data_IF_344705417165
#
_entry.id   IF_344705417165
#
_cell.length_a   1.000
_cell.length_b   1.000
_cell.length_c   1.000
_cell.angle_alpha   90.00
_cell.angle_beta   90.00
_cell.angle_gamma   90.00
#
_symmetry.space_group_name_H-M   'P 1'
#
loop_
_entity.id
_entity.type
_entity.pdbx_description
1 polymer ?
#
# COMPACT_ATOMS: atom_id res chain seq x y z
N UNK A 1 -5.10 -43.86 -10.27
CA UNK A 1 -5.97 -43.77 -11.30
C UNK A 1 -6.89 -42.19 -11.13
N UNK A 2 -6.27 -41.06 -11.91
CA UNK A 2 -6.86 -39.96 -12.39
C UNK A 2 -7.22 -39.18 -10.57
N UNK A 3 -6.49 -38.33 -10.52
CA UNK A 3 -6.65 -37.36 -9.90
C UNK A 3 -7.62 -36.15 -10.53
N UNK A 4 -8.53 -35.43 -10.06
CA UNK A 4 -8.62 -34.69 -10.70
C UNK A 4 -8.94 -33.40 -10.65
N UNK A 5 -7.94 -32.72 -11.66
CA UNK A 5 -7.59 -31.40 -12.20
C UNK A 5 -8.78 -30.54 -11.98
N UNK A 6 -8.94 -29.35 -11.57
CA UNK A 6 -10.26 -28.61 -11.53
C UNK A 6 -9.11 -27.29 -11.82
N UNK A 7 -9.59 -27.26 -13.38
CA UNK A 7 -9.69 -26.02 -13.99
C UNK A 7 -10.24 -25.21 -13.68
N UNK A 8 -9.71 -23.79 -12.79
CA UNK A 8 -10.41 -22.69 -12.46
C UNK A 8 -10.35 -21.96 -13.47
N UNK A 9 -11.23 -21.89 -14.95
CA UNK A 9 -11.26 -21.32 -15.80
C UNK A 9 -12.09 -19.47 -14.64
N UNK A 10 -11.25 -18.58 -14.80
CA UNK A 10 -12.02 -17.30 -14.05
C UNK A 10 -12.16 -16.59 -15.79
N UNK A 11 -12.88 -16.42 -15.97
CA UNK A 11 -13.47 -15.73 -16.89
C UNK A 11 -13.17 -14.22 -16.45
N UNK A 12 -12.40 -13.49 -17.16
CA UNK A 12 -11.92 -12.30 -17.17
C UNK A 12 -13.45 -11.33 -18.23
N UNK A 13 -14.25 -11.05 -17.43
CA UNK A 13 -14.99 -10.05 -17.99
C UNK A 13 -14.18 -8.80 -18.49
N UNK A 14 -13.84 -8.58 -19.84
CA UNK A 14 -13.26 -7.54 -20.33
C UNK A 14 -14.43 -6.14 -19.96
N UNK A 15 -14.14 -5.27 -18.75
CA UNK A 15 -15.11 -4.07 -18.41
C UNK A 15 -14.16 -3.22 -19.89
N UNK A 16 -15.00 -3.35 -20.92
CA UNK A 16 -14.75 -1.83 -21.96
C UNK A 16 -15.07 -0.50 -21.02
N UNK A 17 -14.45 -0.04 -20.44
CA UNK A 17 -13.98 0.93 -19.60
C UNK A 17 -14.63 2.01 -20.97
N UNK A 18 -15.47 3.12 -20.70
CA UNK A 18 -16.21 3.88 -22.16
C UNK A 18 -15.32 4.74 -21.74
N UNK A 19 -14.43 5.25 -23.13
CA UNK A 19 -14.13 6.41 -23.40
C UNK A 19 -14.78 8.03 -22.88
N UNK A 20 -14.16 8.51 -21.63
CA UNK A 20 -14.71 9.44 -21.23
C UNK A 20 -14.18 10.47 -21.83
N UNK A 21 -15.01 11.41 -22.60
CA UNK A 21 -15.18 12.52 -23.45
C UNK A 21 -14.53 13.86 -22.22
N UNK A 22 -13.20 14.19 -22.70
CA UNK A 22 -12.90 15.62 -21.79
C UNK A 22 -13.67 16.42 -22.20
N UNK A 23 -14.98 16.41 -21.47
CA UNK A 23 -15.53 17.60 -21.30
C UNK A 23 -16.46 17.94 -20.47
N UNK A 24 -15.88 17.89 -19.07
CA UNK A 24 -17.08 18.34 -18.10
C UNK A 24 -16.35 18.33 -16.72
N UNK A 25 -15.80 19.16 -16.11
CA UNK A 25 -15.24 19.49 -14.57
C UNK A 25 -16.50 18.34 -13.48
N UNK A 26 -16.42 17.19 -13.77
CA UNK A 26 -16.89 16.10 -12.66
C UNK A 26 -16.47 15.89 -12.09
N UNK A 27 -16.54 16.46 -10.66
CA UNK A 27 -15.74 16.07 -9.44
C UNK A 27 -16.65 14.44 -9.02
N UNK A 28 -16.05 13.42 -8.51
CA UNK A 28 -16.52 12.46 -7.71
C UNK A 28 -16.43 12.53 -5.99
N UNK A 29 -17.87 12.61 -5.88
CA UNK A 29 -18.11 12.47 -3.92
C UNK A 29 -17.20 11.11 -3.79
N UNK A 30 -16.52 11.74 -2.35
CA UNK A 30 -15.51 10.86 -1.30
C UNK A 30 -16.36 9.44 -0.94
N UNK A 31 -17.69 9.22 -1.31
CA UNK A 31 -18.32 7.81 -0.88
C UNK A 31 -18.50 7.20 -2.48
N UNK A 32 -18.20 8.18 -3.16
CA UNK A 32 -18.38 7.28 -4.61
C UNK A 32 -17.16 6.72 -5.43
N UNK A 33 -16.18 8.12 -4.60
CA UNK A 33 -14.60 6.81 -5.28
C UNK A 33 -13.86 5.79 -5.40
N UNK A 34 -14.01 5.17 -6.43
CA UNK A 34 -13.46 3.53 -6.10
C UNK A 34 -12.19 3.80 -6.47
N UNK A 35 -11.24 2.87 -5.46
CA UNK A 35 -9.46 3.11 -5.12
C UNK A 35 -9.19 1.86 -4.81
N UNK A 36 -8.54 1.33 -4.62
CA UNK A 36 -7.72 -0.02 -4.39
C UNK A 36 -6.48 0.78 -3.80
N UNK A 37 -6.01 -0.12 -2.79
CA UNK A 37 -4.16 0.77 -2.10
C UNK A 37 -4.27 1.90 -2.17
N UNK A 38 -4.99 2.78 -1.76
CA UNK A 38 -5.15 4.33 -1.49
C UNK A 38 -3.88 4.91 -0.67
N UNK A 39 -3.09 5.55 -1.60
CA UNK A 39 -2.40 6.43 -0.31
C UNK A 39 -2.15 8.12 -0.51
N UNK A 40 -2.40 8.96 0.23
CA UNK A 40 -2.32 10.59 0.29
C UNK A 40 -1.61 11.60 0.40
N UNK A 41 -1.21 12.48 0.17
CA UNK A 41 -0.34 13.74 0.41
C UNK A 41 -1.13 14.98 -0.34
N UNK A 42 -0.34 16.41 0.17
CA UNK A 42 -0.83 17.61 0.49
C UNK A 42 0.56 18.15 -0.14
N UNK A 43 -0.07 18.89 -1.62
CA UNK A 43 1.25 20.47 -1.66
C UNK A 43 0.06 21.15 -2.17
N UNK A 44 0.33 22.56 -1.20
CA UNK A 44 -0.29 23.79 -1.72
C UNK A 44 -2.04 24.06 -1.08
N UNK A 45 -2.30 23.17 -0.57
CA UNK A 45 -3.56 23.10 0.10
C UNK A 45 -4.64 22.09 -0.85
N UNK A 46 -4.07 21.44 -2.09
CA UNK A 46 -4.37 20.61 -2.64
C UNK A 46 -4.24 19.00 -2.31
N UNK A 47 -4.60 17.99 -2.48
CA UNK A 47 -4.53 17.13 -1.77
C UNK A 47 -4.91 15.93 -2.89
N UNK A 48 -4.02 14.84 -2.93
CA UNK A 48 -3.45 13.86 -4.17
C UNK A 48 -3.70 12.37 -3.72
N UNK A 49 -4.36 11.83 -4.47
CA UNK A 49 -4.54 10.42 -3.86
C UNK A 49 -4.16 9.49 -5.00
N UNK A 50 -3.16 8.32 -4.25
CA UNK A 50 -2.27 7.29 -5.83
C UNK A 50 -3.04 6.24 -5.03
N UNK A 51 -3.37 5.18 -6.28
CA UNK A 51 -3.49 4.09 -6.32
C UNK A 51 -3.47 3.38 -6.64
N UNK A 52 -3.67 2.07 -6.52
CA UNK A 52 -3.76 0.94 -7.62
C UNK A 52 -4.18 0.98 -9.03
N UNK A 53 -3.87 0.94 -10.30
CA UNK A 53 -3.96 1.36 -11.10
C UNK A 53 -3.26 0.92 -12.72
N UNK A 54 -3.71 1.67 -13.72
CA UNK A 54 -2.94 1.23 -15.26
C UNK A 54 -2.00 2.93 -15.02
N UNK A 55 -1.08 2.91 -14.32
CA UNK A 55 0.56 3.63 -14.62
C UNK A 55 0.34 4.60 -13.24
N UNK A 56 0.03 3.92 -12.38
CA UNK A 56 -0.96 4.05 -11.33
C UNK A 56 -1.60 5.44 -10.91
N UNK A 57 -3.16 5.05 -10.70
CA UNK A 57 -4.27 5.92 -10.79
C UNK A 57 -4.29 7.43 -9.65
N UNK A 58 -4.48 8.85 -10.11
CA UNK A 58 -4.25 9.62 -9.58
C UNK A 58 -5.75 10.86 -9.51
N UNK A 59 -5.86 10.76 -8.39
CA UNK A 59 -6.99 11.87 -8.12
C UNK A 59 -6.75 12.82 -7.16
N UNK A 60 -7.09 13.77 -7.27
CA UNK A 60 -6.74 15.18 -6.26
C UNK A 60 -8.34 15.99 -6.31
N UNK A 61 -8.06 16.64 -5.10
CA UNK A 61 -8.80 17.33 -4.12
C UNK A 61 -8.44 18.17 -3.43
N UNK A 62 -9.55 19.81 -3.00
CA UNK A 62 -9.10 20.96 -1.87
C UNK A 62 -9.80 20.12 -0.56
N UNK A 63 -10.72 20.12 -0.62
CA UNK A 63 -10.97 19.57 0.89
C UNK A 63 -11.36 17.76 1.15
N UNK A 64 -11.08 16.67 0.07
CA UNK A 64 -11.10 15.55 0.38
C UNK A 64 -12.79 15.12 0.30
N UNK A 65 -13.17 16.71 -0.40
CA UNK A 65 -14.81 15.88 -0.25
C UNK A 65 -15.14 15.77 -1.95
N UNK A 66 -14.86 16.16 -2.92
CA UNK A 66 -15.44 16.33 -4.00
C UNK A 66 -13.73 16.04 -4.78
N UNK A 67 -13.66 14.57 -5.47
CA UNK A 67 -12.29 14.03 -5.81
C UNK A 67 -12.50 14.25 -7.83
N UNK A 68 -11.30 14.97 -8.24
CA UNK A 68 -10.98 15.22 -9.61
C UNK A 68 -9.97 14.19 -10.04
N UNK A 69 -10.26 13.38 -11.36
CA UNK A 69 -9.31 12.45 -12.18
C UNK A 69 -8.00 13.49 -12.19
N UNK A 70 -7.15 13.12 -12.42
CA UNK A 70 -5.50 13.58 -12.80
C UNK A 70 -5.15 12.46 -13.70
N UNK A 71 -4.08 12.90 -14.44
CA UNK A 71 -3.13 12.21 -15.54
C UNK A 71 -2.47 10.53 -14.63
N UNK A 72 -2.26 9.59 -14.81
CA UNK A 72 -1.60 8.47 -14.06
C UNK A 72 0.15 8.76 -14.22
N UNK A 73 0.88 8.38 -12.88
CA UNK A 73 1.89 8.58 -13.07
C UNK A 73 2.54 8.32 -14.28
N UNK A 74 2.75 7.40 -14.90
CA UNK A 74 3.39 6.88 -15.57
C UNK A 74 2.09 6.55 -17.32
N UNK A 75 2.57 7.36 -18.33
CA UNK A 75 2.06 6.92 -19.14
C UNK A 75 1.99 5.48 -20.24
N UNK A 76 3.24 5.06 -20.29
CA UNK A 76 3.81 3.91 -20.14
C UNK A 76 4.02 3.05 -19.23
N UNK A 77 4.44 1.74 -19.14
CA UNK A 77 4.77 0.95 -17.72
C UNK A 77 6.52 0.81 -18.12
N UNK A 78 6.81 1.21 -16.90
CA UNK A 78 8.51 1.35 -16.51
C UNK A 78 8.96 0.02 -17.82
N UNK A 79 9.76 0.42 -18.06
CA UNK A 79 10.11 -0.61 -19.41
C UNK A 79 10.62 -2.02 -18.66
N UNK A 80 11.85 -1.59 -17.82
CA UNK A 80 12.67 -2.73 -16.91
C UNK A 80 11.72 -3.35 -15.55
N UNK A 81 10.58 -3.20 -15.91
CA UNK A 81 9.49 -3.99 -15.33
C UNK A 81 8.92 -4.85 -16.28
N UNK A 82 8.70 -4.42 -17.58
CA UNK A 82 8.09 -5.15 -18.50
C UNK A 82 9.23 -6.21 -18.79
N UNK A 83 10.42 -5.60 -18.83
CA UNK A 83 11.24 -6.88 -18.97
C UNK A 83 11.70 -7.74 -18.17
N UNK A 84 11.59 -7.38 -16.56
CA UNK A 84 11.66 -8.57 -15.35
C UNK A 84 10.83 -9.12 -14.74
N UNK A 85 9.38 -8.60 -15.28
CA UNK A 85 8.61 -9.58 -14.83
C UNK A 85 6.92 -10.12 -16.01
N UNK A 86 7.17 -11.03 -16.31
CA UNK A 86 6.24 -11.97 -17.06
C UNK A 86 4.95 -11.38 -16.87
N UNK A 87 4.07 -10.56 -17.79
CA UNK A 87 2.47 -10.57 -17.32
C UNK A 87 2.32 -9.01 -17.19
N UNK A 88 3.19 -8.41 -16.19
CA UNK A 88 3.48 -7.51 -16.00
C UNK A 88 3.11 -6.12 -17.37
N UNK A 89 2.01 -5.21 -17.36
CA UNK A 89 1.72 -4.44 -18.20
C UNK A 89 1.02 -3.32 -18.11
N UNK A 90 1.72 -2.64 -17.22
CA UNK A 90 1.80 -1.46 -16.12
C UNK A 90 0.57 -1.09 -15.56
N UNK A 91 -0.38 -2.32 -15.08
CA UNK A 91 -1.65 -2.19 -13.71
C UNK A 91 -0.19 -2.31 -12.64
N UNK A 92 -0.09 -1.45 -12.00
CA UNK A 92 1.29 -0.87 -10.66
C UNK A 92 0.44 -0.60 -9.75
N UNK A 93 0.78 -1.74 -8.44
CA UNK A 93 0.40 -1.60 -7.34
C UNK A 93 0.72 -1.51 -6.02
N UNK A 94 -0.32 -0.62 -5.26
CA UNK A 94 0.16 -0.39 -3.70
C UNK A 94 0.92 0.78 -3.76
N UNK A 95 0.86 2.15 -4.49
CA UNK A 95 1.97 3.52 -4.36
C UNK A 95 1.93 3.36 -2.98
N UNK A 96 3.19 4.32 -2.24
CA UNK A 96 3.50 5.13 -1.47
C UNK A 96 4.15 6.16 -1.78
N UNK A 97 4.13 7.17 -1.08
CA UNK A 97 4.12 8.68 -1.32
C UNK A 97 4.59 9.51 0.16
N UNK A 98 6.20 10.20 -0.12
CA UNK A 98 6.30 10.84 0.74
C UNK A 98 7.09 12.03 0.22
N UNK A 99 7.18 13.38 1.14
CA UNK A 99 7.85 14.27 0.63
C UNK A 99 8.92 14.53 1.11
N UNK A 100 9.92 14.44 0.70
CA UNK A 100 11.69 14.81 1.31
C UNK A 100 12.81 15.58 0.64
N UNK A 101 13.63 16.41 1.13
CA UNK A 101 14.94 16.77 0.47
C UNK A 101 14.42 17.66 -0.98
N UNK A 102 13.06 18.02 -0.63
CA UNK A 102 12.91 18.99 -1.67
C UNK A 102 11.83 18.04 -2.88
N UNK A 103 12.15 16.99 -3.01
CA UNK A 103 10.97 15.74 -3.63
C UNK A 103 10.22 14.97 -3.55
N UNK A 104 9.07 14.86 -3.95
CA UNK A 104 7.89 13.94 -3.70
C UNK A 104 8.24 12.61 -4.49
N UNK A 105 9.05 11.86 -3.29
CA UNK A 105 9.12 10.41 -3.70
C UNK A 105 7.87 9.64 -3.67
N UNK A 106 7.60 8.87 -4.92
CA UNK A 106 6.66 7.98 -4.87
C UNK A 106 6.67 6.49 -5.41
N UNK A 107 7.27 5.56 -3.83
CA UNK A 107 7.50 3.79 -4.40
C UNK A 107 5.87 3.07 -5.14
N UNK A 108 6.34 1.90 -5.68
CA UNK A 108 5.25 1.22 -6.51
C UNK A 108 5.87 0.07 -6.91
N UNK A 109 4.59 -0.92 -6.53
CA UNK A 109 4.92 -1.95 -6.99
C UNK A 109 4.19 -2.82 -8.58
N UNK A 110 5.53 -3.79 -8.70
CA UNK A 110 5.54 -4.57 -10.07
C UNK A 110 5.20 -5.82 -9.80
N UNK A 111 3.90 -6.80 -9.91
CA UNK A 111 4.18 -7.68 -9.46
C UNK A 111 3.12 -8.61 -10.84
N UNK A 112 3.04 -9.86 -10.69
CA UNK A 112 2.11 -10.94 -10.97
C UNK A 112 1.00 -11.41 -9.85
N UNK A 113 0.20 -11.41 -9.99
CA UNK A 113 -1.19 -11.84 -8.99
C UNK A 113 -0.48 -13.52 -8.39
N UNK A 114 -0.44 -14.06 -7.27
CA UNK A 114 -0.08 -14.94 -6.31
C UNK A 114 1.12 -15.66 -6.98
N UNK A 115 2.09 -14.78 -7.05
CA UNK A 115 3.47 -15.39 -7.17
C UNK A 115 4.49 -13.78 -6.27
N UNK A 116 5.79 -14.29 -6.43
CA UNK A 116 7.06 -13.70 -5.73
C UNK A 116 7.88 -13.12 -6.56
N UNK A 117 7.18 -13.31 -7.32
CA UNK A 117 8.32 -12.88 -8.99
C UNK A 117 7.71 -11.12 -8.80
N UNK A 118 8.49 -10.55 -8.08
CA UNK A 118 7.92 -8.85 -7.95
C UNK A 118 8.84 -7.86 -7.48
N UNK A 119 8.71 -6.67 -7.99
CA UNK A 119 9.83 -5.92 -7.73
C UNK A 119 9.37 -4.30 -7.14
N UNK A 120 9.72 -3.62 -6.17
CA UNK A 120 9.39 -2.68 -5.60
C UNK A 120 10.18 -1.52 -6.68
N UNK A 121 9.36 -0.25 -7.71
CA UNK A 121 10.04 0.84 -8.31
C UNK A 121 9.98 2.12 -7.38
N UNK A 122 11.04 3.16 -7.57
CA UNK A 122 10.78 4.34 -6.94
C UNK A 122 11.03 5.26 -8.25
N UNK A 123 10.00 6.55 -8.00
CA UNK A 123 9.74 7.61 -8.78
C UNK A 123 10.26 8.64 -7.94
N UNK A 124 10.70 9.95 -8.82
CA UNK A 124 10.67 11.28 -8.13
C UNK A 124 9.64 12.05 -8.67
N UNK A 125 9.26 13.03 -8.37
CA UNK A 125 8.90 14.36 -9.15
C UNK A 125 9.33 15.56 -8.05
N UNK A 126 9.38 16.76 -8.52
CA UNK A 126 9.69 18.12 -8.19
C UNK A 126 8.16 18.96 -7.48
N UNK A 127 6.98 18.55 -7.99
CA UNK A 127 5.61 19.11 -7.72
C UNK A 127 4.88 18.10 -8.35
N UNK A 128 3.40 18.22 -7.38
CA UNK A 128 2.58 17.56 -8.04
C UNK A 128 1.15 18.30 -8.72
N UNK A 129 2.07 19.60 -8.84
CA UNK A 129 1.17 20.29 -9.93
C UNK A 129 1.21 20.21 -11.00
N UNK A 130 0.24 19.82 -12.33
CA UNK A 130 0.67 19.36 -13.37
C UNK A 130 0.39 20.52 -14.68
N UNK A 131 0.32 21.57 -14.29
CA UNK A 131 0.81 22.68 -14.57
C UNK A 131 1.68 23.54 -14.42
N UNK A 132 2.79 22.97 -13.63
CA UNK A 132 4.15 23.52 -13.54
C UNK A 132 5.21 23.18 -14.52
N UNK A 133 5.79 23.45 -14.98
CA UNK A 133 6.75 23.59 -15.78
C UNK A 133 7.94 22.52 -15.33
N UNK A 134 8.06 22.56 -14.02
CA UNK A 134 8.83 21.46 -13.08
C UNK A 134 7.68 19.95 -12.83
N UNK A 135 6.98 20.29 -13.31
CA UNK A 135 6.03 18.75 -13.41
C UNK A 135 6.56 17.47 -13.98
N UNK A 136 7.27 16.55 -13.49
CA UNK A 136 7.97 15.46 -14.45
C UNK A 136 8.49 14.41 -13.38
N UNK A 137 7.36 13.23 -13.56
CA UNK A 137 8.14 12.12 -12.76
C UNK A 137 9.40 11.64 -13.84
N UNK A 138 10.35 11.31 -12.60
CA UNK A 138 11.77 10.51 -12.92
C UNK A 138 11.62 9.66 -12.62
N UNK A 139 11.36 8.10 -13.40
CA UNK A 139 11.58 6.65 -12.96
C UNK A 139 12.96 6.51 -12.75
N UNK A 140 13.52 5.81 -11.37
CA UNK A 140 15.16 5.24 -10.58
C UNK A 140 15.24 3.78 -11.44
N UNK A 141 14.28 3.07 -11.49
CA UNK A 141 14.08 1.66 -11.77
C UNK A 141 14.25 0.58 -10.48
N UNK A 142 14.18 -0.44 -10.48
CA UNK A 142 13.66 -1.10 -9.35
C UNK A 142 15.22 -1.05 -8.24
N UNK A 143 14.24 -0.73 -6.77
CA UNK A 143 15.09 -0.79 -5.38
C UNK A 143 15.46 -2.00 -4.62
N UNK A 144 13.77 -3.38 -4.73
CA UNK A 144 14.33 -4.05 -4.06
C UNK A 144 13.49 -5.38 -5.13
N UNK A 145 13.73 -6.78 -5.33
CA UNK A 145 13.44 -7.55 -6.02
C UNK A 145 13.53 -8.66 -4.95
N UNK A 146 11.68 -9.29 -5.28
CA UNK A 146 11.52 -10.98 -4.64
C UNK A 146 11.58 -11.76 -5.74
N UNK A 147 12.77 -13.30 -5.71
CA UNK A 147 12.75 -13.75 -6.65
C UNK A 147 12.38 -15.43 -6.24
N UNK A 148 11.27 -15.85 -7.01
CA UNK A 148 11.07 -17.25 -6.59
C UNK A 148 12.15 -18.22 -5.71
N UNK A 149 11.55 -19.03 -4.99
CA UNK A 149 12.57 -20.17 -4.10
C UNK A 149 14.24 -19.82 -3.80
N UNK A 150 13.88 -18.28 -4.04
CA UNK A 150 15.30 -17.78 -3.14
C UNK A 150 15.27 -16.99 -2.05
N UNK A 151 13.70 -15.92 -2.55
CA UNK A 151 13.19 -14.80 -1.21
C UNK A 151 11.75 -15.19 -0.32
N UNK A 152 11.86 -16.00 0.81
CA UNK A 152 10.60 -16.35 1.81
C UNK A 152 9.79 -15.04 1.59
N UNK A 153 9.70 -14.08 0.91
CA UNK A 153 8.82 -12.64 0.94
C UNK A 153 8.67 -12.10 -0.56
N UNK A 154 7.36 -11.33 -0.56
CA UNK A 154 7.27 -10.88 -1.48
C UNK A 154 7.80 -9.14 -1.67
N UNK A 155 8.39 -8.70 -2.87
CA UNK A 155 8.35 -7.17 -3.23
C UNK A 155 7.43 -6.21 -3.39
N UNK A 156 5.78 -6.04 -2.67
CA UNK A 156 5.41 -5.66 -3.03
C UNK A 156 4.81 -4.61 -1.93
N UNK A 157 3.82 -3.75 -1.65
CA UNK A 157 3.65 -2.88 -0.49
C UNK A 157 4.66 -1.83 -0.06
N UNK A 158 5.14 -1.11 -0.80
CA UNK A 158 6.07 -0.52 0.15
C UNK A 158 5.50 1.05 0.83
N UNK A 159 5.92 0.79 2.04
CA UNK A 159 5.80 2.16 2.84
C UNK A 159 7.35 2.73 3.17
N UNK A 160 6.94 4.29 2.67
CA UNK A 160 8.46 5.10 3.53
C UNK A 160 8.59 5.65 4.87
N UNK A 161 9.00 5.35 5.10
CA UNK A 161 9.69 6.57 6.83
C UNK A 161 10.84 6.71 6.88
N UNK A 162 10.65 8.10 7.30
CA UNK A 162 12.49 8.83 7.59
C UNK A 162 12.69 8.85 9.28
N UNK A 163 13.37 8.06 9.66
CA UNK A 163 13.16 8.10 11.42
C UNK A 163 13.69 9.06 11.93
N UNK A 164 13.89 9.16 13.22
CA UNK A 164 14.65 10.70 14.02
C UNK A 164 16.20 11.37 13.98
N UNK A 165 16.69 9.81 13.14
CA UNK A 165 18.35 10.13 12.88
C UNK A 165 18.25 11.07 11.30
N UNK A 166 16.78 10.85 10.75
CA UNK A 166 16.66 11.39 9.36
C UNK A 166 16.96 10.21 8.38
N UNK A 167 17.66 8.91 8.94
CA UNK A 167 17.64 7.24 8.01
C UNK A 167 15.98 7.28 7.76
N UNK A 168 16.17 7.08 5.98
CA UNK A 168 15.53 6.80 5.20
C UNK A 168 15.17 5.31 5.31
N UNK A 169 13.95 4.34 5.99
CA UNK A 169 13.44 2.91 5.80
C UNK A 169 12.69 3.16 4.88
N UNK A 170 12.43 1.46 4.43
CA UNK A 170 11.29 0.96 3.36
C UNK A 170 10.78 -0.38 4.36
N UNK A 171 8.99 -0.35 5.12
CA UNK A 171 8.58 -1.44 5.41
C UNK A 171 7.58 -1.92 4.03
N UNK A 172 7.87 -3.21 3.95
CA UNK A 172 6.93 -3.55 2.55
C UNK A 172 6.85 -5.28 2.76
N UNK A 173 5.82 -6.27 1.82
CA UNK A 173 5.53 -7.59 2.28
C UNK A 173 4.65 -7.75 1.96
N UNK A 174 3.60 -8.85 1.21
CA UNK A 174 2.60 -9.52 1.26
C UNK A 174 2.91 -10.99 1.60
N UNK A 175 2.29 -11.79 2.10
CA UNK A 175 2.02 -12.85 2.71
C UNK A 175 3.42 -13.62 3.27
N UNK A 176 3.91 -14.71 1.93
CA UNK A 176 5.04 -15.86 2.88
C UNK A 176 5.75 -15.27 4.17
N UNK A 177 7.00 -14.75 4.51
CA UNK A 177 7.71 -14.30 5.66
C UNK A 177 7.14 -13.45 6.84
N UNK A 178 6.22 -12.79 5.57
CA UNK A 178 5.33 -11.27 6.64
C UNK A 178 6.50 -10.15 6.16
N UNK A 179 5.57 -9.06 6.92
CA UNK A 179 6.42 -7.78 6.52
C UNK A 179 7.72 -7.50 6.72
N UNK A 180 8.75 -7.21 6.26
CA UNK A 180 10.42 -6.84 6.05
C UNK A 180 10.34 -5.24 6.19
N UNK A 181 11.28 -4.98 6.89
CA UNK A 181 11.98 -3.78 6.42
C UNK A 181 13.46 -3.49 6.73
N UNK A 182 13.63 -2.75 5.33
CA UNK A 182 15.07 -2.01 5.20
C UNK A 182 15.35 -0.88 5.10
N UNK A 183 16.90 -0.64 5.14
CA UNK A 183 17.48 0.59 5.47
C UNK A 183 17.72 0.98 4.08
N UNK A 184 17.29 2.18 3.21
CA UNK A 184 17.10 2.44 2.19
C UNK A 184 19.21 3.48 1.76
N UNK A 185 19.22 3.86 1.19
CA UNK A 185 20.28 5.08 0.65
C UNK A 185 19.62 6.41 0.79
N UNK A 186 20.60 7.35 1.15
CA UNK A 186 19.78 8.70 1.26
C UNK A 186 19.21 9.39 0.29
N UNK A 187 19.38 9.04 -1.02
CA UNK A 187 18.39 9.11 -2.53
C UNK A 187 17.26 8.42 -2.38
N UNK A 188 17.15 7.05 -1.83
CA UNK A 188 15.92 6.18 -1.37
C UNK A 188 16.00 5.16 -2.84
N UNK A 189 17.35 5.17 -3.90
CA UNK A 189 17.32 4.64 -4.91
C UNK A 189 17.39 3.01 -4.71
N UNK A 190 18.28 2.65 -3.60
CA UNK A 190 18.82 1.06 -3.40
C UNK A 190 18.59 1.08 -2.01
N UNK A 191 18.49 -0.37 -1.94
CA UNK A 191 18.77 -0.78 0.02
C UNK A 191 19.97 -0.13 -0.11
N UNK A 192 20.42 0.31 1.29
CA UNK A 192 21.42 0.81 1.57
C UNK A 192 22.15 -0.78 2.10
N UNK A 193 24.24 -0.38 1.91
CA UNK A 193 25.23 -1.16 2.33
C UNK A 193 25.98 -0.41 3.26
N UNK A 194 26.40 -1.53 4.37
CA UNK A 194 25.80 -3.08 4.21
C UNK A 194 24.42 -3.06 4.25
N UNK A 195 23.92 -4.21 3.85
CA UNK A 195 22.30 -4.47 4.22
C UNK A 195 21.91 -4.39 5.73
N UNK A 196 20.67 -3.95 6.44
CA UNK A 196 20.37 -3.98 7.38
C UNK A 196 18.35 -4.20 6.78
N UNK A 197 18.46 -5.45 7.69
CA UNK A 197 17.09 -6.02 7.67
C UNK A 197 16.55 -6.57 9.21
N UNK A 198 14.80 -6.14 9.00
CA UNK A 198 13.98 -6.76 10.10
C UNK A 198 12.63 -7.35 9.26
N UNK A 199 12.17 -7.94 10.70
CA UNK A 199 11.06 -8.77 10.17
C UNK A 199 10.05 -8.07 10.85
N UNK A 200 9.21 -7.48 10.70
CA UNK A 200 8.16 -6.47 11.48
C UNK A 200 7.02 -7.23 12.22
N UNK A 201 6.08 -7.94 10.93
CA UNK A 201 4.83 -8.68 11.76
C UNK A 201 4.80 -9.92 10.62
N UNK A 202 3.83 -10.67 11.12
CA UNK A 202 3.51 -11.80 11.01
C UNK A 202 2.05 -12.45 11.62
N UNK A 203 1.25 -12.79 10.31
CA UNK A 203 -0.54 -13.21 10.73
C UNK A 203 -0.39 -14.81 11.50
N UNK A 204 1.06 -15.66 10.79
CA UNK A 204 1.45 -17.38 11.19
C UNK A 204 2.81 -17.28 11.14
N UNK A 205 2.78 -18.64 11.71
CA UNK A 205 4.24 -19.03 11.82
C UNK A 205 4.98 -19.53 10.83
N UNK A 206 5.91 -19.08 10.27
CA UNK A 206 6.09 -19.32 8.99
C UNK A 206 6.96 -20.35 8.48
N UNK A 207 6.49 -21.23 9.52
CA UNK A 207 7.19 -22.82 8.87
C UNK A 207 6.65 -23.63 7.31
N UNK A 208 5.51 -23.09 7.00
CA UNK A 208 4.77 -23.90 6.26
C UNK A 208 4.98 -22.11 4.88
N UNK A 209 5.69 -21.35 4.85
CA UNK A 209 5.74 -20.34 3.62
C UNK A 209 7.54 -20.65 2.78
N UNK A 210 7.39 -21.69 2.50
CA UNK A 210 8.49 -21.61 1.36
C UNK A 210 8.42 -21.95 -0.25
N UNK A 211 8.88 -21.25 -0.99
CA UNK A 211 8.80 -21.67 -2.52
C UNK A 211 7.80 -20.93 -3.16
N UNK A 212 7.40 -20.81 -4.35
CA UNK A 212 6.28 -20.30 -4.92
C UNK A 212 5.06 -19.80 -4.81
N UNK A 213 4.69 -20.54 -3.49
CA UNK A 213 3.11 -20.21 -2.93
C UNK A 213 3.28 -19.70 -1.80
N UNK A 214 1.95 -18.64 -1.97
CA UNK A 214 2.10 -17.29 -0.80
C UNK A 214 1.83 -17.68 0.80
N UNK A 215 1.48 -19.53 0.84
CA UNK A 215 0.98 -20.01 1.99
C UNK A 215 -0.38 -19.25 2.70
N UNK A 216 -0.39 -19.50 3.81
CA UNK A 216 -1.41 -18.65 4.63
C UNK A 216 -1.35 -17.75 5.83
N UNK A 217 -0.32 -16.92 5.29
CA UNK A 217 0.46 -16.00 6.76
C UNK A 217 0.06 -14.69 6.08
N UNK A 218 -1.32 -14.61 5.96
CA UNK A 218 -2.24 -13.58 5.56
C UNK A 218 -2.16 -12.23 6.35
N UNK A 219 -1.15 -11.91 6.24
CA UNK A 219 -0.16 -10.23 6.83
C UNK A 219 0.38 -9.22 5.36
N UNK A 220 0.17 -7.88 5.01
CA UNK A 220 -0.01 -7.51 3.84
C UNK A 220 0.39 -5.88 4.24
N UNK A 221 0.14 -5.18 3.22
CA UNK A 221 0.50 -3.88 3.61
C UNK A 221 0.88 -3.09 4.88
N UNK A 222 1.94 -3.02 4.66
CA UNK A 222 2.60 -2.12 6.60
C UNK A 222 2.25 -0.68 5.79
N UNK A 223 1.91 -0.23 7.01
CA UNK A 223 2.07 1.51 7.28
C UNK A 223 2.73 2.22 8.27
N UNK A 224 3.70 2.75 8.63
CA UNK A 224 4.32 3.04 9.36
C UNK A 224 4.08 4.95 9.62
N UNK A 225 3.58 4.85 11.16
CA UNK A 225 3.10 6.71 11.35
C UNK A 225 4.48 6.93 12.78
N UNK A 226 4.65 7.84 12.57
CA UNK A 226 5.51 8.52 14.56
C UNK A 226 3.86 9.21 14.66
N UNK A 227 4.10 8.81 16.47
CA UNK A 227 2.66 9.28 16.71
C UNK A 227 3.23 9.69 18.32
N UNK A 228 4.19 10.79 19.02
CA UNK A 228 5.03 11.13 20.45
C UNK A 228 5.83 10.18 20.08
N UNK A 229 6.36 9.69 21.39
CA UNK A 229 7.06 8.94 21.35
C UNK A 229 7.29 7.27 20.95
N UNK A 230 6.73 6.97 20.00
CA UNK A 230 6.16 5.66 19.45
C UNK A 230 6.00 6.12 17.99
N UNK A 231 6.48 4.77 17.18
CA UNK A 231 6.26 4.31 15.71
C UNK A 231 5.08 3.54 16.10
N UNK A 232 4.05 3.60 14.85
CA UNK A 232 2.52 2.85 15.33
C UNK A 232 2.69 2.22 13.48
N UNK A 233 2.94 0.93 13.48
CA UNK A 233 2.85 -0.16 12.69
C UNK A 233 1.31 -0.71 12.59
N UNK A 234 0.94 -0.15 11.01
CA UNK A 234 -0.62 -0.93 10.74
C UNK A 234 -0.04 -1.84 9.58
N UNK A 235 -0.51 -3.04 10.03
CA UNK A 235 -0.88 -4.20 8.78
C UNK A 235 -2.47 -4.50 8.56
N UNK A 236 -2.13 -4.91 7.32
CA UNK A 236 -3.76 -5.89 6.93
C UNK A 236 -3.59 -6.86 7.06
N UNK A 237 -4.77 -7.55 8.17
CA UNK A 237 -4.27 -9.31 8.01
C UNK A 237 -5.67 -9.58 7.21
N UNK A 238 -5.39 -11.39 6.95
CA UNK A 238 -6.36 -12.07 6.46
C UNK A 238 -6.65 -11.31 4.73
N UNK A 239 -7.87 -12.01 4.17
CA UNK A 239 -7.71 -11.82 2.35
C UNK A 239 -8.54 -10.67 2.12
N UNK A 240 -7.50 -9.42 1.42
CA UNK A 240 -8.45 -8.85 0.46
C UNK A 240 -9.25 -9.49 -0.94
N UNK A 241 -9.38 -8.28 -1.91
CA UNK A 241 -9.42 -9.12 -3.42
C UNK A 241 -10.28 -9.78 -3.86
N UNK A 242 -11.48 -10.26 -2.91
CA UNK A 242 -12.65 -11.36 -2.90
C UNK A 242 -14.03 -10.90 -2.72
N UNK A 243 -14.11 -9.21 -3.43
CA UNK A 243 -15.19 -8.98 -3.32
C UNK A 243 -16.05 -8.71 -1.92
N UNK A 244 -17.07 -9.54 -2.42
CA UNK A 244 -18.29 -9.40 -1.38
C UNK A 244 -17.49 -10.95 -0.26
N UNK A 245 -16.22 -12.05 -0.09
CA UNK A 245 -16.37 -12.65 0.23
C UNK A 245 -15.04 -12.37 1.19
N UNK A 246 -14.42 -10.93 0.86
CA UNK A 246 -13.27 -10.14 1.57
C UNK A 246 -13.35 -10.16 3.02
N UNK A 247 -12.48 -11.01 3.48
CA UNK A 247 -12.51 -10.71 5.73
C UNK A 247 -11.04 -9.65 5.69
N UNK A 248 -10.69 -9.13 5.26
CA UNK A 248 -10.17 -8.10 5.33
C UNK A 248 -10.07 -6.92 6.64
N UNK A 249 -9.05 -6.37 7.34
CA UNK A 249 -8.93 -5.86 8.49
C UNK A 249 -7.66 -5.70 8.72
N UNK A 250 -7.89 -4.41 9.39
CA UNK A 250 -6.52 -3.92 10.13
C UNK A 250 -5.97 -3.65 11.36
N UNK A 251 -5.41 -3.77 11.64
CA UNK A 251 -4.63 -3.97 13.04
C UNK A 251 -3.36 -3.10 13.53
N UNK A 252 -2.70 -2.82 14.49
CA UNK A 252 -1.59 -1.71 15.08
C UNK A 252 -0.90 -3.12 15.75
N UNK A 253 -0.06 -2.33 15.64
CA UNK A 253 1.12 -2.52 16.92
C UNK A 253 2.16 -1.42 16.99
N UNK A 254 2.47 -0.65 18.26
CA UNK A 254 3.53 0.20 18.47
C UNK A 254 5.21 -0.17 19.22
N UNK A 255 6.03 0.94 18.29
CA UNK A 255 7.23 0.58 19.24
C UNK A 255 8.61 1.83 19.48
N UNK A 256 8.90 1.87 20.06
CA UNK A 256 10.07 2.86 20.19
C UNK A 256 10.95 3.26 19.32
N UNK A 257 11.29 1.84 18.41
CA UNK A 257 12.40 1.78 17.79
C UNK A 257 11.58 1.62 16.01
N UNK A 258 12.11 2.59 14.92
CA UNK A 258 11.33 1.88 14.30
C UNK A 258 11.77 0.80 13.30
N UNK A 259 12.34 0.06 13.86
CA UNK A 259 12.74 -1.27 13.09
C UNK A 259 12.01 -2.05 13.80
N UNK A 260 11.11 -1.88 14.88
CA UNK A 260 10.61 -2.57 15.88
C UNK A 260 11.49 -2.80 17.37
N UNK A 261 10.96 -4.10 18.37
CA UNK A 261 9.83 -4.77 17.64
C UNK A 261 8.77 -4.61 18.34
N UNK A 262 7.59 -4.44 17.45
CA UNK A 262 6.64 -3.78 17.43
C UNK A 262 5.14 -4.74 18.17
N UNK A 263 4.38 -4.32 19.47
CA UNK A 263 3.35 -4.78 20.53
C UNK A 263 2.62 -4.60 20.08
N UNK A 264 0.91 -4.76 20.11
CA UNK A 264 -0.20 -4.20 20.51
C UNK A 264 -0.27 -4.42 21.86
N UNK A 265 -1.12 -3.96 22.12
CA UNK A 265 -1.91 -3.70 23.36
C UNK A 265 -1.99 -4.30 24.38
N UNK A 266 -1.90 -5.69 24.12
CA UNK A 266 -2.23 -6.88 25.19
C UNK A 266 -0.12 -6.77 25.36
N UNK A 267 0.45 -6.64 24.62
CA UNK A 267 1.87 -6.73 25.08
C UNK A 267 2.27 -8.37 23.75
N UNK A 268 1.59 -8.66 22.96
CA UNK A 268 2.02 -9.41 22.25
C UNK A 268 2.98 -9.18 20.80
N UNK A 269 3.86 -9.92 20.48
CA UNK A 269 5.09 -9.34 19.61
C UNK A 269 4.16 -9.39 17.79
N UNK A 270 4.16 -8.72 17.00
CA UNK A 270 3.30 -8.64 15.75
C UNK A 270 4.21 -9.64 14.66
N UNK A 271 5.39 -9.84 15.11
CA UNK A 271 5.87 -11.21 14.44
C UNK A 271 5.74 -12.21 14.90
N UNK A 272 4.75 -12.55 15.77
CA UNK A 272 3.90 -13.26 16.49
C UNK A 272 2.68 -13.54 16.48
N UNK A 273 1.80 -12.96 15.41
CA UNK A 273 0.97 -12.36 15.27
C UNK A 273 -0.03 -11.80 16.45
N UNK A 274 0.65 -10.70 16.78
CA UNK A 274 -0.35 -9.84 17.78
C UNK A 274 -0.54 -8.76 16.88
N UNK A 275 -1.62 -8.06 16.77
CA UNK A 275 -2.11 -6.78 16.42
C UNK A 275 -3.79 -6.62 17.32
N UNK A 276 -3.28 -5.38 17.58
CA UNK A 276 -4.53 -4.84 18.01
C UNK A 276 -5.85 -4.27 17.14
N UNK A 277 -7.01 -4.96 16.36
CA UNK A 277 -7.64 -4.58 15.80
C UNK A 277 -7.97 -2.88 15.59
N UNK A 278 -7.81 -2.31 14.63
CA UNK A 278 -8.34 -1.00 14.30
C UNK A 278 -9.77 -0.78 13.62
N UNK A 279 -9.74 -2.01 12.42
CA UNK A 279 -10.98 -1.86 11.21
C UNK A 279 -10.87 -3.27 11.38
N UNK A 280 -12.16 -3.71 10.89
CA UNK A 280 -12.85 -4.99 9.90
C UNK A 280 -14.01 -4.17 9.12
N UNK A 281 -14.43 -5.86 8.85
CA UNK A 281 -15.77 -5.51 7.87
C UNK A 281 -17.10 -5.47 9.21
N UNK A 282 -17.92 -4.82 8.35
CA UNK A 282 -18.94 -4.82 9.43
C UNK A 282 -20.36 -4.75 8.22
N UNK A 283 -21.76 -4.08 8.39
CA UNK A 283 -22.91 -4.36 7.68
C UNK A 283 -22.97 -3.32 6.52
N UNK A 284 -22.08 -2.75 6.37
CA UNK A 284 -21.71 -1.67 5.19
C UNK A 284 -20.91 -2.44 4.26
N UNK A 285 -19.68 -3.15 4.89
CA UNK A 285 -18.42 -3.04 3.97
C UNK A 285 -17.84 -4.43 4.41
N UNK A 286 -17.54 -5.43 3.40
CA UNK A 286 -17.29 -6.73 3.33
C UNK A 286 -15.73 -6.82 4.09
N UNK A 287 -14.77 -6.30 4.06
CA UNK A 287 -13.49 -6.49 4.84
C UNK A 287 -12.98 -4.47 4.21
N UNK A 288 -11.95 -4.14 5.21
CA UNK A 288 -11.05 -2.85 5.12
C UNK A 288 -10.37 -2.40 5.21
N UNK A 289 -9.44 -2.50 4.31
CA UNK A 289 -7.57 -2.64 4.71
C UNK A 289 -7.08 -1.64 3.49
N UNK A 290 -5.69 -2.01 3.44
CA UNK A 290 -4.11 -1.60 2.88
C UNK A 290 -4.35 0.17 3.49
N UNK A 291 -4.46 0.25 4.60
CA UNK A 291 -4.30 1.33 4.78
C UNK A 291 -3.48 2.46 4.94
N UNK A 292 -3.31 3.73 5.01
CA UNK A 292 -2.42 4.69 5.27
C UNK A 292 -3.27 5.73 6.38
N UNK A 293 -2.43 6.27 7.36
CA UNK A 293 -2.61 7.01 7.85
C UNK A 293 -1.82 8.50 7.75
N UNK A 294 -2.37 9.53 8.30
CA UNK A 294 -1.59 10.65 8.00
C UNK A 294 -2.34 11.65 8.93
N UNK A 295 -1.18 12.93 9.12
CA UNK A 295 -1.76 14.09 10.25
C UNK A 295 -1.62 15.11 9.15
N UNK A 296 -3.26 15.60 8.27
CA UNK A 296 -3.19 16.83 7.70
C UNK A 296 -3.70 17.93 8.93
N UNK A 297 -3.33 19.24 8.61
CA UNK A 297 -3.08 20.19 9.81
C UNK A 297 -3.12 19.95 11.37
N UNK A 298 -4.15 19.87 11.94
CA UNK A 298 -4.53 19.28 13.82
C UNK A 298 -5.14 17.76 13.29
N UNK A 299 -5.50 17.51 12.67
CA UNK A 299 -6.00 15.59 12.48
C UNK A 299 -5.16 15.01 12.13
N UNK A 300 -5.88 13.57 13.03
CA UNK A 300 -5.13 12.59 11.98
C UNK A 300 -6.51 12.06 11.11
N UNK A 301 -6.23 11.04 10.15
CA UNK A 301 -6.84 10.96 8.80
C UNK A 301 -6.50 9.51 8.94
N UNK A 302 -7.55 8.33 8.49
CA UNK A 302 -7.07 6.80 8.33
C UNK A 302 -7.74 7.02 6.98
N UNK A 303 -6.74 6.44 5.68
CA UNK A 303 -7.35 6.29 4.33
C UNK A 303 -7.33 4.77 3.80
N UNK A 304 -8.06 4.01 3.49
CA UNK A 304 -8.23 2.68 3.20
C UNK A 304 -8.93 2.64 1.61
N UNK A 305 -8.92 1.48 1.59
CA UNK A 305 -9.93 0.49 0.57
C UNK A 305 -11.30 0.15 1.04
N UNK A 306 -12.15 0.19 1.18
CA UNK A 306 -13.04 -0.74 2.02
C UNK A 306 -14.23 -1.85 0.59
N UNK A 307 -14.32 -3.03 0.96
CA UNK A 307 -15.36 -3.91 -0.08
C UNK A 307 -17.06 -2.97 0.17
N UNK A 308 -17.55 -2.15 -0.51
CA UNK A 308 -18.98 -1.56 -0.37
C UNK A 308 -19.75 -3.15 -1.02
N UNK A 309 -20.76 -3.40 0.15
CA UNK A 309 -21.99 -4.67 0.16
C UNK A 309 -22.72 -3.82 -0.44
N UNK A 310 -23.52 -2.29 -0.57
CA UNK A 310 -24.28 -2.41 -1.45
C UNK A 310 -23.96 -2.00 -2.72
N UNK A 311 -22.59 -2.31 -3.12
CA UNK A 311 -22.26 -1.74 -4.34
C UNK A 311 -21.43 -3.46 -4.97
N UNK A 312 -22.14 -4.56 -4.55
CA UNK A 312 -21.53 -5.64 -5.13
C UNK A 312 -19.92 -6.33 -4.75
N UNK A 313 -19.22 -5.26 -3.45
CA UNK A 313 -18.02 -5.78 -3.27
C UNK A 313 -16.75 -4.61 -3.96
N UNK A 314 -17.79 -3.48 -5.05
CA UNK A 314 -16.84 -2.49 -5.18
C UNK A 314 -15.95 -1.78 -4.68
N UNK A 315 -14.95 -1.87 -4.36
CA UNK A 315 -13.72 -1.44 -3.34
C UNK A 315 -13.85 -0.10 -3.84
N UNK A 316 -14.18 0.93 -2.48
CA UNK A 316 -14.10 1.95 -2.15
C UNK A 316 -13.61 2.84 -1.11
N UNK A 317 -12.96 4.28 -1.42
CA UNK A 317 -12.16 5.38 -0.85
C UNK A 317 -12.90 4.82 0.90
N UNK A 318 -12.56 4.70 1.68
CA UNK A 318 -12.92 4.58 3.21
C UNK A 318 -11.74 5.95 3.74
N UNK A 319 -12.38 6.89 3.57
CA UNK A 319 -11.59 7.96 4.39
C UNK A 319 -12.35 8.38 6.32
N UNK A 320 -11.62 8.17 6.85
CA UNK A 320 -11.90 8.52 8.21
C UNK A 320 -10.98 9.63 8.66
N UNK A 321 -11.69 10.27 10.41
CA UNK A 321 -11.25 10.76 10.85
C UNK A 321 -10.59 9.68 12.17
N UNK A 322 -9.46 10.04 12.13
CA UNK A 322 -8.81 8.80 13.35
C UNK A 322 -8.07 9.86 14.78
N UNK A 323 -8.37 9.06 15.76
CA UNK A 323 -8.03 9.80 17.27
C UNK A 323 -7.19 9.22 17.55
N UNK A 324 -6.25 9.56 18.99
CA UNK A 324 -5.58 8.71 19.87
C UNK A 324 -6.61 8.70 21.24
N UNK A 325 -6.51 7.60 21.56
CA UNK A 325 -6.76 7.24 23.00
C UNK A 325 -6.04 7.84 23.87
N UNK A 326 -6.68 8.12 25.63
CA UNK A 326 -5.56 8.32 26.91
C UNK A 326 -3.85 7.45 26.74
N UNK A 327 -4.58 6.47 26.73
CA UNK A 327 -2.89 5.47 26.69
C UNK A 327 -2.37 4.84 25.10
N UNK A 328 -3.05 6.09 24.15
CA UNK A 328 -1.68 6.19 22.77
C UNK A 328 -2.42 5.02 21.78
N UNK A 329 -3.79 4.62 21.90
CA UNK A 329 -4.18 3.29 20.55
C UNK A 329 -4.85 4.76 19.56
N UNK A 330 -4.89 4.23 18.28
CA UNK A 330 -5.79 4.48 17.40
C UNK A 330 -7.20 4.45 17.29
N UNK A 331 -8.08 5.29 17.26
CA UNK A 331 -9.46 4.76 17.39
C UNK A 331 -10.03 5.54 15.85
N UNK A 332 -11.24 4.96 15.28
CA UNK A 332 -11.57 5.43 14.18
C UNK A 332 -13.07 5.33 14.76
#
# INVERSE_FOLDING_TARGET
MKTQLLNLFVSFSAFVIPAFMYGQDSSVPVEDVMTHDPVMIVEDGKYYLFSTGNGISVMSSREMLDWQFEKPVFDNPPQWAVDMIDGYKGHTWAPDIIYHNGLYHLFYSCSAFGKNTSAIGHATNKTLNPDSPDFKWVDHGPVIQSVPNRDAWNAIDPNLIIDDSGTPWMAFGSFWDGIKMVRLSDDMNTVYEPQEWHSLSRRKNPMEASGEEAGDNAVEAPFIIKHNDFYYLFVSFDYCCRGLDSNYKVVVGRSKEVYGPYLDCDGRLMEQGGGTLVVKGDDKYAGIGHCAVYKFKDKYYFVSHAYSIKENGTPKLFLREMKWTSDGWPEI
#
